data_IF_347590919550
#
_entry.id   IF_347590919550
#
_cell.length_a   1.000
_cell.length_b   1.000
_cell.length_c   1.000
_cell.angle_alpha   90.00
_cell.angle_beta   90.00
_cell.angle_gamma   90.00
#
_symmetry.space_group_name_H-M   'P 1'
#
loop_
_entity.id
_entity.type
_entity.pdbx_description
1 polymer ?
#
# COMPACT_ATOMS: atom_id res chain seq x y z
N UNK A 1 -14.59 -5.09 -25.39
CA UNK A 1 -15.07 -3.68 -26.10
C UNK A 1 -14.19 -3.20 -26.69
N UNK A 2 -13.11 -2.82 -26.06
CA UNK A 2 -12.19 -2.01 -26.40
C UNK A 2 -11.26 -2.34 -27.57
N UNK A 3 -10.90 -3.87 -27.25
CA UNK A 3 -10.18 -4.86 -28.38
C UNK A 3 -10.96 -4.55 -29.84
N UNK A 4 -12.28 -4.64 -29.75
CA UNK A 4 -12.55 -4.80 -31.44
C UNK A 4 -12.72 -3.41 -31.69
N UNK A 5 -12.52 -2.50 -31.01
CA UNK A 5 -12.63 -0.95 -31.60
C UNK A 5 -11.01 -0.84 -31.88
N UNK A 6 -10.57 -0.99 -31.36
CA UNK A 6 -8.58 -0.96 -31.58
C UNK A 6 -8.45 -1.55 -33.23
N UNK A 7 -9.00 -3.02 -33.34
CA UNK A 7 -8.97 -4.07 -34.45
C UNK A 7 -9.28 -3.10 -35.54
N UNK A 8 -10.77 -2.28 -35.11
CA UNK A 8 -11.57 -1.72 -36.43
C UNK A 8 -10.36 -0.51 -36.80
N UNK A 9 -9.82 0.33 -35.85
CA UNK A 9 -9.42 1.77 -36.11
C UNK A 9 -7.62 0.95 -36.80
N UNK A 10 -7.25 -0.36 -35.94
CA UNK A 10 -6.14 -0.32 -37.10
C UNK A 10 -5.98 -0.97 -38.62
N UNK A 11 -7.53 -1.21 -39.01
CA UNK A 11 -7.04 -1.49 -40.53
C UNK A 11 -7.46 -0.28 -41.66
N UNK A 12 -7.75 0.79 -41.13
CA UNK A 12 -7.39 2.24 -41.79
C UNK A 12 -6.80 2.97 -40.92
N UNK A 13 -6.19 3.23 -40.39
CA UNK A 13 -5.55 4.39 -39.86
C UNK A 13 -4.36 4.77 -40.49
N UNK A 14 -4.17 3.46 -41.15
CA UNK A 14 -2.63 4.24 -42.22
C UNK A 14 -2.83 4.78 -43.92
N UNK A 15 -4.34 5.10 -43.76
CA UNK A 15 -4.84 5.21 -44.68
C UNK A 15 -4.83 6.50 -45.17
N UNK A 16 -4.84 7.60 -46.28
CA UNK A 16 -5.14 8.77 -46.45
C UNK A 16 -6.65 9.30 -45.73
N UNK A 17 -7.26 8.29 -45.59
CA UNK A 17 -8.90 9.44 -45.10
C UNK A 17 -8.94 9.11 -43.84
N UNK A 18 -7.88 8.66 -43.09
CA UNK A 18 -7.73 8.89 -41.47
C UNK A 18 -7.63 10.52 -41.07
N UNK A 19 -8.24 10.25 -40.52
CA UNK A 19 -8.52 12.18 -39.96
C UNK A 19 -7.80 12.19 -38.79
N UNK A 20 -7.29 12.83 -37.60
CA UNK A 20 -6.37 13.27 -36.38
C UNK A 20 -7.43 12.97 -35.72
N UNK A 21 -8.75 13.10 -35.59
CA UNK A 21 -9.69 12.59 -34.70
C UNK A 21 -9.97 10.73 -35.09
N UNK A 22 -9.61 10.43 -35.93
CA UNK A 22 -9.77 8.53 -36.02
C UNK A 22 -8.18 8.38 -35.25
N UNK A 23 -7.21 8.97 -35.24
CA UNK A 23 -5.90 8.83 -34.98
C UNK A 23 -6.19 8.64 -33.14
N UNK A 24 -6.40 9.68 -32.47
CA UNK A 24 -6.84 9.92 -31.43
C UNK A 24 -7.78 8.78 -30.46
N UNK A 25 -8.93 8.54 -31.16
CA UNK A 25 -10.30 7.39 -31.29
C UNK A 25 -8.76 6.25 -31.29
N UNK A 26 -8.42 5.94 -32.17
CA UNK A 26 -7.59 4.68 -31.80
C UNK A 26 -6.57 4.62 -30.52
N UNK A 27 -5.75 5.77 -30.40
CA UNK A 27 -5.24 5.74 -29.28
C UNK A 27 -5.66 5.34 -28.04
N UNK A 28 -6.69 6.20 -28.16
CA UNK A 28 -7.71 5.88 -26.60
C UNK A 28 -8.84 4.80 -26.72
N UNK A 29 -9.18 3.76 -27.21
CA UNK A 29 -9.78 2.88 -27.44
C UNK A 29 -8.26 1.70 -27.28
N UNK A 30 -6.69 1.89 -27.96
CA UNK A 30 -5.79 1.25 -27.46
C UNK A 30 -5.52 1.40 -25.97
N UNK A 31 -5.34 2.62 -25.70
CA UNK A 31 -5.59 3.20 -23.74
C UNK A 31 -6.20 2.27 -23.08
N UNK A 32 -7.86 2.10 -23.26
CA UNK A 32 -8.76 1.44 -22.72
C UNK A 32 -9.07 -0.05 -23.22
N UNK A 33 -7.62 -0.61 -23.44
CA UNK A 33 -7.75 -2.15 -23.87
C UNK A 33 -6.60 -2.25 -23.00
N UNK A 34 -5.42 -1.41 -22.09
CA UNK A 34 -4.67 -1.47 -21.82
C UNK A 34 -3.37 -2.03 -22.65
N UNK A 35 -3.38 -1.65 -23.79
CA UNK A 35 -2.16 -1.41 -24.80
C UNK A 35 -1.24 -0.24 -24.68
N UNK A 36 -0.89 -0.35 -23.55
CA UNK A 36 -0.23 1.43 -23.34
C UNK A 36 0.89 1.71 -24.22
N UNK A 37 1.50 0.13 -24.75
CA UNK A 37 2.66 0.87 -26.02
C UNK A 37 2.39 1.04 -26.88
N UNK A 38 1.59 0.31 -28.04
CA UNK A 38 0.89 0.79 -28.65
C UNK A 38 0.03 2.40 -28.97
N UNK A 39 -0.60 2.48 -27.61
CA UNK A 39 -1.40 3.89 -27.40
C UNK A 39 -0.27 4.98 -27.63
N UNK A 40 0.68 4.60 -26.57
CA UNK A 40 1.33 5.84 -26.38
C UNK A 40 2.40 5.93 -28.14
N UNK A 41 2.92 4.84 -28.51
CA UNK A 41 3.29 5.38 -30.58
C UNK A 41 2.76 5.87 -31.19
N UNK A 42 1.36 5.63 -31.04
CA UNK A 42 0.15 6.10 -32.06
C UNK A 42 -0.37 7.47 -31.23
N UNK A 43 -0.13 8.14 -30.09
CA UNK A 43 -0.61 9.29 -29.56
C UNK A 43 0.99 10.19 -29.79
N UNK A 44 2.21 9.87 -29.67
CA UNK A 44 3.28 10.47 -30.43
C UNK A 44 2.99 10.48 -31.63
N UNK A 45 2.70 9.91 -32.63
CA UNK A 45 2.46 10.08 -34.02
C UNK A 45 1.53 10.91 -34.59
N UNK A 46 0.29 11.19 -33.22
CA UNK A 46 -0.34 12.43 -33.30
C UNK A 46 0.44 13.51 -33.20
N UNK A 47 1.27 13.72 -31.95
CA UNK A 47 1.89 15.03 -31.64
C UNK A 47 2.80 15.03 -32.19
N UNK A 48 3.57 14.43 -33.48
CA UNK A 48 4.42 14.91 -34.75
C UNK A 48 3.51 16.25 -35.78
N UNK A 49 2.31 15.78 -35.92
CA UNK A 49 1.26 17.20 -36.63
C UNK A 49 1.31 18.20 -35.54
N UNK A 50 0.41 18.14 -34.11
CA UNK A 50 0.55 19.28 -33.59
C UNK A 50 0.83 19.34 -31.94
N UNK A 51 1.87 19.39 -31.91
CA UNK A 51 2.60 19.05 -30.43
C UNK A 51 1.57 19.54 -29.26
N UNK A 52 1.04 20.59 -29.30
CA UNK A 52 -0.14 21.10 -28.76
C UNK A 52 -1.23 20.63 -28.24
N UNK A 53 -1.50 19.82 -28.92
CA UNK A 53 -2.65 19.19 -28.89
C UNK A 53 -2.45 18.37 -27.62
N UNK A 54 -3.72 18.57 -26.99
CA UNK A 54 -3.97 18.42 -25.26
C UNK A 54 -4.36 16.89 -25.58
N UNK A 55 -5.32 16.59 -26.17
CA UNK A 55 -5.59 14.77 -25.90
C UNK A 55 -4.82 14.13 -26.05
N UNK A 56 -3.90 14.38 -26.96
CA UNK A 56 -2.47 13.52 -27.19
C UNK A 56 -1.12 13.71 -25.85
N UNK A 57 -0.97 14.80 -25.49
CA UNK A 57 -0.75 14.72 -24.56
C UNK A 57 -0.82 14.26 -23.20
N UNK A 58 -2.11 14.31 -22.81
CA UNK A 58 -3.17 13.62 -22.20
C UNK A 58 -2.31 12.05 -22.11
N UNK A 59 -2.80 11.44 -23.01
CA UNK A 59 -2.61 9.98 -23.70
C UNK A 59 -0.91 9.72 -23.25
N UNK A 60 0.10 10.23 -23.77
CA UNK A 60 1.32 10.19 -23.46
C UNK A 60 1.79 9.89 -22.29
N UNK A 61 1.25 11.06 -21.38
CA UNK A 61 1.32 11.11 -19.81
C UNK A 61 0.75 9.77 -19.37
N UNK A 62 -0.46 9.66 -19.72
CA UNK A 62 -1.05 8.30 -18.73
C UNK A 62 -0.75 6.97 -19.15
N UNK A 63 -0.51 6.75 -20.63
CA UNK A 63 0.44 5.50 -21.00
C UNK A 63 2.05 5.20 -20.39
N UNK A 64 2.68 6.55 -20.23
CA UNK A 64 3.80 7.08 -19.54
C UNK A 64 4.06 6.30 -17.99
N UNK A 65 3.04 6.75 -17.67
CA UNK A 65 2.75 6.31 -15.82
C UNK A 65 2.12 4.99 -15.99
N UNK A 66 1.61 4.54 -16.59
CA UNK A 66 1.01 3.18 -16.60
C UNK A 66 2.49 2.34 -17.00
N UNK A 67 3.35 2.50 -17.81
CA UNK A 67 4.41 1.48 -18.11
C UNK A 67 5.68 2.13 -17.10
N UNK A 68 4.93 2.90 -16.06
CA UNK A 68 6.35 3.25 -15.23
C UNK A 68 7.07 4.09 -15.40
N UNK A 69 7.59 4.39 -16.96
CA UNK A 69 8.36 5.79 -17.40
C UNK A 69 8.26 7.17 -16.80
N UNK A 70 8.89 7.18 -15.78
CA UNK A 70 8.22 8.27 -14.70
C UNK A 70 8.96 9.88 -15.34
N UNK A 71 10.00 9.75 -15.45
CA UNK A 71 11.10 10.71 -16.40
C UNK A 71 10.00 11.06 -17.64
N UNK A 72 9.68 10.21 -18.31
CA UNK A 72 9.22 10.98 -19.35
C UNK A 72 7.48 11.08 -19.65
N UNK A 73 6.86 10.49 -18.49
CA UNK A 73 5.27 10.93 -17.99
C UNK A 73 5.77 12.29 -17.85
N UNK A 74 6.72 12.62 -16.93
CA UNK A 74 7.02 14.04 -16.32
C UNK A 74 7.16 15.64 -17.45
N UNK A 75 7.79 14.49 -18.19
CA UNK A 75 7.99 15.70 -19.25
C UNK A 75 6.17 15.80 -19.94
N UNK A 76 5.61 14.87 -19.93
CA UNK A 76 4.39 14.68 -21.08
C UNK A 76 3.52 15.29 -19.98
N UNK A 77 3.26 15.27 -18.38
CA UNK A 77 2.77 16.01 -17.50
C UNK A 77 2.96 17.49 -17.82
N UNK A 78 3.55 17.96 -18.29
CA UNK A 78 4.29 19.83 -18.17
C UNK A 78 3.59 19.61 -19.52
N UNK A 79 3.89 19.17 -20.69
CA UNK A 79 3.58 19.66 -21.90
C UNK A 79 1.70 19.29 -22.05
N UNK A 80 1.13 18.49 -21.04
CA UNK A 80 0.00 18.96 -21.00
C UNK A 80 -0.80 19.35 -19.90
N UNK A 81 -0.12 19.87 -19.22
CA UNK A 81 -0.69 20.94 -18.10
C UNK A 81 -0.51 22.38 -18.15
N UNK A 82 0.85 22.28 -19.25
CA UNK A 82 1.61 24.03 -19.31
C UNK A 82 1.45 24.37 -20.67
N UNK A 83 1.63 23.35 -21.84
CA UNK A 83 1.54 23.84 -22.91
C UNK A 83 0.81 23.73 -23.81
N UNK A 84 0.06 23.18 -23.96
CA UNK A 84 -1.22 22.39 -24.39
C UNK A 84 -2.13 23.23 -24.49
N UNK A 85 -3.13 23.36 -26.20
CA UNK A 85 -3.81 24.50 -26.28
C UNK A 85 -5.15 24.09 -26.10
N UNK A 86 -6.00 24.51 -25.44
CA UNK A 86 -7.85 24.68 -24.93
C UNK A 86 -7.65 23.19 -24.07
N UNK A 87 -6.42 22.67 -23.10
CA UNK A 87 -6.67 21.95 -22.37
C UNK A 87 -7.91 21.78 -21.28
N UNK A 88 -8.89 20.90 -21.19
CA UNK A 88 -10.10 20.86 -20.12
C UNK A 88 -9.44 19.79 -19.29
N UNK A 89 -9.64 19.88 -18.00
CA UNK A 89 -8.72 19.18 -17.22
C UNK A 89 -9.62 17.97 -16.33
N UNK A 90 -10.08 16.98 -16.52
CA UNK A 90 -10.83 16.14 -15.75
C UNK A 90 -10.15 15.40 -14.17
N UNK A 91 -11.30 14.75 -13.62
CA UNK A 91 -10.68 14.19 -12.50
C UNK A 91 -9.68 13.15 -12.56
N UNK A 92 -9.67 12.49 -13.96
CA UNK A 92 -8.38 11.56 -14.04
C UNK A 92 -7.46 12.29 -14.15
N UNK A 93 -7.14 12.96 -14.89
CA UNK A 93 -6.00 13.76 -15.55
C UNK A 93 -5.27 14.28 -14.07
N UNK A 94 -5.99 14.89 -13.03
CA UNK A 94 -5.35 15.57 -11.80
C UNK A 94 -4.95 13.60 -10.89
N UNK A 95 -5.43 13.37 -11.01
CA UNK A 95 -5.47 11.61 -10.60
C UNK A 95 -3.99 10.88 -10.96
N UNK A 96 -4.02 11.41 -12.41
CA UNK A 96 -2.48 10.51 -13.02
C UNK A 96 -1.34 11.55 -12.76
N UNK A 97 -1.94 12.72 -12.50
CA UNK A 97 -0.66 13.51 -12.08
C UNK A 97 -0.06 13.10 -10.59
N UNK A 98 -1.30 12.85 -9.84
CA UNK A 98 -0.52 12.88 -8.64
C UNK A 98 -0.39 11.48 -8.76
N UNK A 99 -0.47 10.36 -9.28
CA UNK A 99 0.07 8.76 -9.14
C UNK A 99 1.46 8.96 -9.39
N UNK A 100 1.91 10.10 -10.30
CA UNK A 100 2.82 10.43 -11.00
C UNK A 100 4.05 10.76 -9.85
N UNK A 101 3.36 11.99 -9.31
CA UNK A 101 4.14 12.93 -8.32
C UNK A 101 4.37 12.35 -6.94
N UNK A 102 3.55 10.76 -6.76
CA UNK A 102 3.69 10.06 -5.95
C UNK A 102 4.87 9.23 -6.22
N UNK A 103 4.65 8.41 -7.40
CA UNK A 103 5.69 7.79 -7.74
C UNK A 103 7.12 8.34 -7.65
N UNK A 104 7.34 9.91 -7.89
CA UNK A 104 8.47 10.52 -7.67
C UNK A 104 8.91 11.04 -6.51
N UNK A 105 7.90 10.46 -5.76
CA UNK A 105 8.34 10.97 -3.85
C UNK A 105 7.45 12.33 -3.89
N UNK A 106 7.16 13.05 -4.84
CA UNK A 106 6.98 14.43 -4.32
C UNK A 106 5.36 14.37 -3.86
N UNK A 107 5.65 13.86 -2.56
CA UNK A 107 4.35 13.75 -2.24
C UNK A 107 3.08 14.84 -1.53
N UNK A 108 3.46 15.94 -0.94
CA UNK A 108 2.88 16.98 -0.85
C UNK A 108 2.08 17.64 -2.31
N UNK A 109 2.91 17.38 -3.17
CA UNK A 109 2.12 17.54 -4.93
C UNK A 109 0.85 16.79 -5.06
N UNK A 110 1.77 15.40 -5.26
CA UNK A 110 0.64 14.04 -5.38
C UNK A 110 -0.73 14.61 -4.44
N UNK A 111 -0.56 14.80 -3.07
CA UNK A 111 -2.42 14.85 -2.35
C UNK A 111 -2.54 16.19 -2.71
N UNK A 112 -1.86 17.13 -3.37
CA UNK A 112 -2.76 18.81 -3.84
C UNK A 112 -3.34 17.99 -5.00
N UNK A 113 -2.66 17.21 -6.29
CA UNK A 113 -3.72 16.63 -7.25
C UNK A 113 -4.47 15.96 -7.20
N UNK A 114 -4.67 14.67 -6.04
CA UNK A 114 -5.57 14.18 -5.52
C UNK A 114 -6.71 15.03 -4.83
N UNK A 115 -6.72 15.80 -4.82
CA UNK A 115 -7.37 16.90 -4.09
C UNK A 115 -8.26 17.55 -5.13
N UNK A 116 -7.34 17.81 -5.60
CA UNK A 116 -8.44 18.25 -7.17
C UNK A 116 -8.65 17.62 -7.99
N UNK A 117 -8.63 16.02 -7.69
CA UNK A 117 -9.55 15.47 -8.36
C UNK A 117 -10.67 15.29 -7.73
N UNK A 118 -10.26 15.32 -6.56
CA UNK A 118 -12.14 15.15 -5.60
C UNK A 118 -12.84 16.77 -5.79
N UNK A 119 -12.20 17.81 -6.60
CA UNK A 119 -13.25 18.71 -6.53
C UNK A 119 -13.67 18.74 -7.44
N UNK A 120 -12.97 17.91 -8.81
CA UNK A 120 -13.74 17.51 -9.80
C UNK A 120 -14.82 16.42 -10.33
N UNK A 121 -14.66 15.79 -9.24
CA UNK A 121 -15.70 13.92 -8.94
C UNK A 121 -15.16 13.74 -7.22
N UNK A 122 -16.69 14.06 -6.21
CA UNK A 122 -16.40 13.80 -5.19
C UNK A 122 -16.72 12.38 -4.83
N UNK A 123 -17.24 11.79 -6.08
CA UNK A 123 -17.80 10.19 -5.73
C UNK A 123 -16.72 9.77 -6.22
N UNK A 124 -15.57 9.70 -6.64
CA UNK A 124 -14.08 9.31 -6.85
C UNK A 124 -13.90 8.61 -5.32
N UNK A 125 -14.21 8.13 -4.50
CA UNK A 125 -13.71 7.35 -3.03
C UNK A 125 -12.37 7.05 -2.86
N UNK A 126 -12.29 6.69 -4.11
CA UNK A 126 -10.86 5.71 -4.22
C UNK A 126 -9.83 7.05 -3.81
N UNK A 127 -9.80 7.72 -4.34
CA UNK A 127 -8.95 8.59 -4.15
C UNK A 127 -8.41 9.36 -2.67
N UNK A 128 -9.56 9.12 -2.01
CA UNK A 128 -8.73 9.22 -0.57
C UNK A 128 -8.23 8.28 -0.02
N UNK A 129 -7.90 6.98 -0.48
CA UNK A 129 -7.20 5.99 -0.17
C UNK A 129 -5.72 6.25 -0.90
N UNK A 130 -5.93 6.85 -1.92
CA UNK A 130 -4.36 7.33 -2.52
C UNK A 130 -3.69 8.75 -2.02
N UNK A 131 -4.51 9.38 -1.27
CA UNK A 131 -4.52 10.52 -0.21
C UNK A 131 -3.85 9.72 0.95
N UNK A 132 -4.22 8.79 1.34
CA UNK A 132 -4.12 7.92 2.80
C UNK A 132 -2.47 7.53 2.50
N UNK A 133 -2.35 6.67 1.36
CA UNK A 133 -1.41 6.19 0.98
C UNK A 133 0.05 7.29 0.60
N UNK A 134 -0.61 8.37 0.30
CA UNK A 134 0.83 9.09 0.02
C UNK A 134 1.28 9.66 1.08
N UNK A 135 0.50 10.16 2.32
CA UNK A 135 0.42 10.69 4.14
C UNK A 135 1.42 9.71 4.82
N UNK A 136 1.18 8.29 5.00
CA UNK A 136 1.69 7.12 4.92
C UNK A 136 3.68 7.12 4.31
N UNK A 137 3.78 7.56 3.19
CA UNK A 137 4.92 7.15 2.54
C UNK A 137 6.18 8.41 2.99
N UNK A 138 5.19 9.46 3.26
CA UNK A 138 5.81 10.73 4.26
C UNK A 138 5.80 10.50 5.65
N UNK A 139 5.30 9.32 6.44
CA UNK A 139 5.28 8.88 7.66
C UNK A 139 3.94 9.69 8.62
N UNK A 140 2.80 10.91 7.88
CA UNK A 140 2.11 11.35 8.27
C UNK A 140 0.65 10.50 8.68
N UNK A 141 1.48 9.59 9.39
CA UNK A 141 0.42 8.93 9.53
C UNK A 141 -0.94 9.32 10.02
N UNK A 142 -1.10 10.86 11.03
CA UNK A 142 -1.99 11.26 11.49
C UNK A 142 -2.84 10.98 9.85
N UNK A 143 -2.71 12.21 9.34
CA UNK A 143 -3.36 12.65 8.18
C UNK A 143 -3.73 11.54 7.55
N UNK A 144 -2.85 10.61 7.24
CA UNK A 144 -3.13 8.95 6.37
C UNK A 144 -4.03 8.25 7.12
N UNK A 145 -4.46 8.24 8.55
CA UNK A 145 -5.52 8.02 9.16
C UNK A 145 -6.80 8.35 9.03
N UNK A 146 -6.68 9.91 8.68
CA UNK A 146 -7.72 10.68 9.05
C UNK A 146 -8.34 10.40 7.48
N UNK A 147 -7.11 10.48 6.35
CA UNK A 147 -7.87 10.06 4.51
C UNK A 147 -8.33 8.61 4.86
N UNK A 148 -7.75 7.88 5.45
CA UNK A 148 -7.93 6.32 4.76
C UNK A 148 -9.83 6.40 5.60
N UNK A 149 -9.96 6.64 6.99
CA UNK A 149 -11.02 6.78 6.97
C UNK A 149 -11.93 7.72 6.55
N UNK A 150 -11.89 7.90 5.96
CA UNK A 150 -12.69 8.69 5.10
C UNK A 150 -13.26 8.04 3.61
N UNK A 151 -12.38 7.43 3.40
CA UNK A 151 -12.11 5.87 1.88
C UNK A 151 -12.96 5.12 3.03
N UNK A 152 -13.35 4.58 3.94
CA UNK A 152 -13.60 3.17 4.34
C UNK A 152 -14.93 3.43 5.32
N UNK A 153 -15.40 4.59 5.28
CA UNK A 153 -16.49 5.29 5.79
C UNK A 153 -17.49 5.17 4.47
N UNK A 154 -16.82 5.84 3.55
CA UNK A 154 -17.48 5.99 2.09
C UNK A 154 -18.00 4.66 1.33
N UNK A 155 -17.21 3.23 1.74
CA UNK A 155 -17.61 2.22 1.48
C UNK A 155 -18.80 1.90 1.81
N UNK A 156 -19.41 1.23 0.88
CA UNK A 156 -20.64 0.54 1.07
C UNK A 156 -20.06 -0.95 2.38
N UNK A 157 -21.10 -0.90 2.83
CA UNK A 157 -21.48 -2.32 4.09
C UNK A 157 -20.25 -3.90 3.60
N UNK A 158 -20.71 -3.88 2.21
CA UNK A 158 -20.07 -5.27 1.84
C UNK A 158 -18.82 -5.13 0.90
N UNK A 159 -18.40 -4.16 1.10
CA UNK A 159 -17.15 -3.78 0.45
C UNK A 159 -15.91 -3.25 1.85
N UNK A 160 -16.90 -3.57 2.98
CA UNK A 160 -15.80 -2.62 4.20
C UNK A 160 -15.29 -4.61 4.76
N UNK A 161 -14.28 -5.19 4.43
CA UNK A 161 -13.52 -5.94 4.26
C UNK A 161 -12.52 -5.78 4.97
N UNK A 162 -12.10 -7.27 6.08
CA UNK A 162 -11.11 -7.34 6.95
C UNK A 162 -9.52 -6.85 6.33
N UNK A 163 -9.42 -6.93 5.04
CA UNK A 163 -8.06 -6.27 4.39
C UNK A 163 -8.06 -4.88 4.63
N UNK A 164 -9.39 -3.87 4.37
CA UNK A 164 -9.48 -2.53 4.76
C UNK A 164 -9.39 -2.25 6.32
N UNK A 165 -9.80 -3.26 7.06
CA UNK A 165 -9.69 -2.89 8.46
C UNK A 165 -8.08 -2.94 8.63
N UNK A 166 -7.13 -4.23 8.24
CA UNK A 166 -5.78 -4.54 8.39
C UNK A 166 -5.16 -3.64 7.95
N UNK A 167 -5.18 -2.46 7.11
CA UNK A 167 -4.74 -1.05 6.48
C UNK A 167 -4.83 -0.36 7.17
N UNK A 168 -5.92 -0.27 8.01
CA UNK A 168 -6.45 1.03 9.07
C UNK A 168 -5.21 0.28 10.12
N UNK A 169 -5.57 -0.65 10.61
CA UNK A 169 -5.02 -0.87 11.98
C UNK A 169 -3.08 -0.52 11.69
N UNK A 170 -2.74 -1.05 10.71
CA UNK A 170 -1.90 -0.78 10.45
C UNK A 170 -1.18 0.69 10.40
N UNK A 171 -1.99 1.86 9.89
CA UNK A 171 -1.80 3.14 10.13
C UNK A 171 -1.51 3.56 11.48
N UNK A 172 -2.80 2.86 12.49
CA UNK A 172 -2.62 3.11 13.77
C UNK A 172 -1.50 3.25 14.23
N UNK A 173 -0.78 1.60 13.86
CA UNK A 173 0.12 0.95 14.68
C UNK A 173 1.70 1.56 14.38
N UNK A 174 1.93 2.15 12.45
CA UNK A 174 2.91 2.91 12.07
C UNK A 174 2.84 4.73 13.13
N UNK A 175 1.61 5.02 13.44
CA UNK A 175 1.31 6.07 14.24
C UNK A 175 2.35 5.80 15.92
N UNK A 176 1.46 4.83 16.40
CA UNK A 176 2.36 4.32 17.44
C UNK A 176 3.45 3.89 17.46
N UNK A 177 4.23 3.55 16.25
CA UNK A 177 5.78 3.09 16.55
C UNK A 177 6.51 3.89 15.76
N UNK A 178 6.31 5.16 14.75
CA UNK A 178 7.18 6.53 14.41
C UNK A 178 7.96 6.67 15.35
N UNK A 179 9.21 7.07 14.31
CA UNK A 179 10.36 7.78 15.63
C UNK A 179 9.79 8.95 16.30
N UNK A 180 8.87 10.18 15.55
CA UNK A 180 8.64 10.79 15.91
C UNK A 180 7.86 10.88 16.98
N UNK A 181 7.17 9.66 17.66
CA UNK A 181 6.30 9.50 18.29
C UNK A 181 7.15 8.63 19.69
N UNK A 182 8.31 8.20 19.16
CA UNK A 182 9.18 7.86 20.20
C UNK A 182 9.22 8.24 21.01
N UNK A 183 10.32 9.34 20.67
CA UNK A 183 10.37 10.52 21.22
C UNK A 183 9.44 11.17 22.67
N UNK A 184 8.06 10.94 22.41
CA UNK A 184 6.75 11.50 23.47
C UNK A 184 6.56 10.12 23.67
N UNK A 185 6.77 9.68 25.07
CA UNK A 185 6.02 8.30 26.26
C UNK A 185 4.64 9.20 26.68
N UNK A 186 4.04 9.72 25.36
CA UNK A 186 2.43 10.36 25.27
C UNK A 186 1.62 9.58 25.08
N UNK A 187 0.64 9.73 26.12
CA UNK A 187 -1.08 9.42 25.85
C UNK A 187 -1.20 8.91 24.55
N UNK A 188 -0.59 9.93 23.77
CA UNK A 188 -0.67 9.61 22.00
C UNK A 188 -0.77 8.27 21.59
N UNK A 189 1.36 8.28 21.77
CA UNK A 189 1.23 6.78 21.31
C UNK A 189 0.58 5.51 21.83
N UNK A 190 0.43 5.93 23.29
CA UNK A 190 -0.45 4.70 23.65
C UNK A 190 -1.75 4.62 23.30
N UNK A 191 -2.37 5.67 22.79
CA UNK A 191 -3.42 5.66 22.32
C UNK A 191 -4.04 5.17 20.54
N UNK A 192 -3.24 5.24 20.06
CA UNK A 192 -2.66 4.89 18.76
C UNK A 192 -2.64 3.30 18.44
N UNK A 193 -1.74 2.95 19.36
CA UNK A 193 -1.30 1.14 19.75
C UNK A 193 -2.68 0.83 20.33
N UNK A 194 -3.42 1.30 21.04
CA UNK A 194 -5.06 0.92 21.72
C UNK A 194 -6.01 0.52 20.43
N UNK A 195 -5.82 2.04 19.32
CA UNK A 195 -6.56 1.67 18.60
C UNK A 195 -6.11 1.11 17.18
N UNK A 196 -5.21 0.46 17.06
CA UNK A 196 -3.99 -0.87 16.41
C UNK A 196 -4.64 -1.97 16.62
N UNK A 197 -4.81 -2.35 18.13
CA UNK A 197 -4.99 -3.41 18.73
C UNK A 197 -6.49 -3.59 18.50
N UNK A 198 -7.88 -2.68 18.17
CA UNK A 198 -9.19 -2.79 18.42
C UNK A 198 -9.18 -2.95 17.45
N UNK A 199 -8.87 -2.24 16.03
CA UNK A 199 -8.76 -2.52 14.99
C UNK A 199 -8.36 -4.54 14.47
N UNK A 200 -7.05 -4.54 15.06
CA UNK A 200 -6.59 -6.20 14.47
C UNK A 200 -7.33 -6.87 15.21
N UNK A 201 -8.33 -6.53 16.76
CA UNK A 201 -9.01 -7.78 17.00
C UNK A 201 -10.38 -7.87 16.20
N UNK A 202 -11.11 -6.60 15.57
CA UNK A 202 -11.89 -6.88 14.16
C UNK A 202 -11.72 -7.81 13.16
N UNK A 203 -10.02 -7.53 12.47
CA UNK A 203 -9.71 -8.56 11.68
C UNK A 203 -9.12 -9.76 12.03
N UNK A 204 -9.32 -10.47 13.14
CA UNK A 204 -8.82 -11.55 13.97
C UNK A 204 -10.46 -12.05 13.69
N UNK A 205 -11.49 -11.15 14.29
CA UNK A 205 -13.34 -11.79 14.09
C UNK A 205 -13.31 -12.16 12.85
N UNK A 206 -13.04 -11.35 11.68
CA UNK A 206 -13.81 -11.37 10.66
C UNK A 206 -12.63 -12.73 9.66
N UNK A 207 -11.79 -12.74 10.22
CA UNK A 207 -10.96 -14.06 9.40
C UNK A 207 -10.33 -14.57 10.35
N UNK A 208 -11.19 -15.61 11.01
CA UNK A 208 -10.14 -16.17 11.88
C UNK A 208 -9.99 -17.56 12.00
N UNK A 209 -9.58 -17.59 10.43
CA UNK A 209 -8.45 -18.48 9.87
C UNK A 209 -7.36 -18.08 9.38
N UNK A 210 -7.33 -16.68 9.76
CA UNK A 210 -6.32 -15.83 9.31
C UNK A 210 -5.55 -15.75 10.37
N UNK A 211 -4.11 -16.08 10.85
CA UNK A 211 -3.13 -16.03 12.22
C UNK A 211 -2.73 -14.15 11.95
N UNK A 212 -3.51 -13.33 10.99
CA UNK A 212 -2.63 -12.42 10.86
C UNK A 212 -3.21 -11.02 11.56
N UNK A 213 -4.31 -11.37 11.73
CA UNK A 213 -4.69 -10.71 12.87
C UNK A 213 -4.29 -10.12 14.43
N UNK A 214 -4.22 -11.94 14.45
CA UNK A 214 -3.46 -12.13 16.28
C UNK A 214 -2.14 -12.22 16.41
N UNK A 215 -1.51 -11.65 15.12
CA UNK A 215 -0.24 -11.43 15.01
C UNK A 215 0.33 -10.10 15.23
N UNK A 216 -0.81 -9.17 14.07
CA UNK A 216 -0.18 -7.84 14.59
C UNK A 216 -1.02 -7.38 16.09
N UNK A 217 -1.70 -8.08 16.28
CA UNK A 217 -2.56 -8.05 17.91
C UNK A 217 -0.98 -7.88 18.82
N UNK A 218 -0.36 -9.16 18.51
CA UNK A 218 1.22 -9.67 19.22
C UNK A 218 1.82 -8.64 19.08
N UNK A 219 2.20 -8.00 17.77
CA UNK A 219 3.09 -7.03 17.91
C UNK A 219 2.69 -5.61 18.41
N UNK A 220 1.75 -4.94 18.00
CA UNK A 220 1.10 -3.72 18.63
C UNK A 220 0.90 -3.97 20.72
N UNK A 221 0.53 -4.89 20.61
CA UNK A 221 0.90 -5.19 22.57
C UNK A 221 2.75 -5.55 23.15
N UNK A 222 3.62 -6.10 22.08
CA UNK A 222 5.26 -5.73 22.12
C UNK A 222 5.52 -4.51 21.47
N UNK A 223 5.10 -3.60 21.17
CA UNK A 223 5.89 -2.43 21.12
C UNK A 223 4.81 -1.60 22.58
N UNK A 224 3.49 -1.90 22.61
CA UNK A 224 2.76 -1.03 23.91
C UNK A 224 3.87 -1.50 25.44
N UNK A 225 4.54 -2.72 25.40
CA UNK A 225 5.63 -3.40 26.57
C UNK A 225 6.93 -3.51 26.07
N UNK A 226 7.57 -3.00 25.50
CA UNK A 226 9.17 -2.52 24.84
C UNK A 226 10.10 -3.72 25.32
N UNK A 227 10.24 -3.29 26.59
CA UNK A 227 11.04 -4.34 27.62
C UNK A 227 10.49 -5.72 27.73
N UNK A 228 9.57 -5.96 27.39
CA UNK A 228 8.64 -7.21 27.64
C UNK A 228 7.91 -7.62 29.11
N UNK A 229 8.29 -6.84 30.03
CA UNK A 229 8.47 -7.02 31.13
C UNK A 229 7.24 -7.22 31.98
N UNK A 230 5.85 -7.02 31.53
CA UNK A 230 4.58 -7.34 31.05
C UNK A 230 4.22 -8.54 30.83
N UNK A 231 4.92 -9.02 29.77
CA UNK A 231 4.46 -9.95 28.82
C UNK A 231 2.93 -9.73 27.86
N UNK A 232 2.30 -8.48 27.81
CA UNK A 232 1.63 -8.23 26.79
C UNK A 232 0.65 -9.17 25.70
N UNK A 233 2.05 -8.99 25.19
CA UNK A 233 2.02 -9.77 23.39
C UNK A 233 2.12 -11.59 24.10
N UNK A 234 2.61 -12.29 25.12
CA UNK A 234 2.42 -13.43 25.11
C UNK A 234 1.09 -14.05 24.54
N UNK A 235 0.01 -13.63 24.99
CA UNK A 235 -1.49 -14.74 24.69
C UNK A 235 -1.60 -14.54 22.91
N UNK A 236 -1.11 -13.46 22.77
CA UNK A 236 -1.07 -13.59 21.53
C UNK A 236 -0.42 -14.18 20.40
N UNK A 237 0.95 -14.38 20.71
CA UNK A 237 2.14 -15.29 20.04
C UNK A 237 1.69 -16.40 20.37
N UNK A 238 1.07 -17.19 21.33
CA UNK A 238 0.89 -18.12 21.82
C UNK A 238 -0.46 -18.80 20.60
N UNK A 239 -1.18 -17.86 20.63
CA UNK A 239 -2.28 -18.07 19.64
C UNK A 239 -2.01 -18.20 17.97
N UNK A 240 -0.63 -17.41 17.81
CA UNK A 240 -0.32 -17.41 16.57
C UNK A 240 -0.10 -18.80 16.48
N UNK A 241 0.92 -19.57 17.52
CA UNK A 241 2.18 -20.62 17.46
C UNK A 241 0.82 -21.31 17.14
N UNK A 242 -0.11 -21.92 17.60
CA UNK A 242 -1.38 -22.51 17.67
C UNK A 242 -1.97 -22.75 16.38
N UNK A 243 -1.91 -21.55 15.56
CA UNK A 243 -2.64 -21.67 14.16
C UNK A 243 -1.97 -22.22 12.93
N UNK A 244 -0.55 -21.96 13.43
CA UNK A 244 0.39 -21.73 12.43
C UNK A 244 0.63 -23.32 12.81
N UNK A 245 0.89 -23.78 13.79
CA UNK A 245 1.27 -25.49 13.80
C UNK A 245 -0.02 -26.62 13.24
N UNK A 246 -0.95 -25.94 13.62
CA UNK A 246 -2.65 -26.95 12.76
C UNK A 246 -2.44 -26.55 11.31
N UNK A 247 -1.90 -25.35 10.44
CA UNK A 247 -1.50 -25.57 9.23
C UNK A 247 -0.41 -26.17 8.88
N UNK A 248 0.68 -26.51 9.56
CA UNK A 248 2.00 -27.12 9.54
C UNK A 248 2.70 -26.97 7.92
N UNK A 249 2.75 -26.13 7.70
CA UNK A 249 3.40 -25.49 6.21
C UNK A 249 4.34 -24.16 6.24
N UNK A 250 5.81 -24.76 5.78
CA UNK A 250 7.29 -24.07 6.13
C UNK A 250 6.99 -22.69 5.39
N UNK A 251 5.92 -22.52 4.64
CA UNK A 251 5.70 -20.64 4.82
C UNK A 251 5.60 -19.97 5.31
N UNK A 252 5.16 -20.47 6.57
CA UNK A 252 4.90 -20.38 7.61
C UNK A 252 6.12 -19.67 9.18
N UNK A 253 7.34 -20.36 8.88
CA UNK A 253 8.37 -20.50 9.48
C UNK A 253 8.56 -19.06 9.93
N UNK A 254 8.88 -18.25 9.02
CA UNK A 254 9.27 -17.47 9.47
C UNK A 254 8.28 -16.12 10.77
N UNK A 255 7.34 -16.48 10.43
CA UNK A 255 6.20 -16.23 11.77
C UNK A 255 6.38 -17.23 12.92
N UNK A 256 6.58 -18.10 12.59
CA UNK A 256 6.72 -19.02 14.06
C UNK A 256 8.17 -18.30 14.80
N UNK A 257 9.11 -18.61 13.81
CA UNK A 257 10.38 -17.87 14.57
C UNK A 257 10.36 -16.62 15.18
N UNK A 258 9.54 -15.71 14.77
CA UNK A 258 9.14 -14.67 15.40
C UNK A 258 8.37 -14.62 16.96
N UNK A 259 7.49 -15.38 16.44
CA UNK A 259 6.84 -15.93 17.97
C UNK A 259 7.57 -16.60 18.89
N UNK A 260 8.19 -17.71 18.18
CA UNK A 260 9.31 -18.80 19.25
C UNK A 260 10.45 -17.13 19.60
N UNK A 261 10.92 -16.09 19.13
CA UNK A 261 11.57 -15.60 19.98
C UNK A 261 11.23 -14.63 21.18
N UNK A 262 10.20 -13.92 20.73
CA UNK A 262 9.17 -13.62 21.79
C UNK A 262 9.37 -14.42 23.32
N UNK A 263 8.62 -15.20 22.88
CA UNK A 263 8.02 -15.99 24.08
C UNK A 263 9.02 -16.81 24.78
N UNK A 264 10.34 -17.41 24.07
CA UNK A 264 11.78 -17.40 24.14
C UNK A 264 12.54 -16.34 25.40
N UNK A 265 12.30 -15.28 25.12
CA UNK A 265 12.94 -14.12 26.10
C UNK A 265 12.23 -13.85 26.87
N UNK A 266 10.46 -13.45 26.76
CA UNK A 266 10.19 -13.46 27.57
C UNK A 266 10.30 -14.59 28.98
N UNK A 267 10.51 -15.22 28.89
CA UNK A 267 10.44 -16.66 29.54
C UNK A 267 12.05 -16.77 30.16
N UNK A 268 13.09 -16.10 29.63
CA UNK A 268 14.60 -15.43 30.20
C UNK A 268 14.36 -14.41 31.38
N UNK A 269 13.56 -13.41 31.29
CA UNK A 269 13.10 -12.26 31.50
C UNK A 269 12.44 -12.50 33.04
N UNK A 270 11.67 -13.50 32.91
CA UNK A 270 11.03 -14.47 33.80
C UNK A 270 11.44 -15.38 34.68
N UNK A 271 12.89 -15.74 34.30
CA UNK A 271 13.73 -16.85 35.03
C UNK A 271 13.33 -18.50 34.80
N UNK A 272 12.26 -18.43 34.14
CA UNK A 272 11.88 -20.19 33.46
C UNK A 272 12.67 -20.37 32.23
N UNK A 273 14.27 -20.62 33.19
CA UNK A 273 14.90 -20.85 31.60
C UNK A 273 14.59 -22.40 31.11
N UNK A 274 14.46 -23.24 31.47
CA UNK A 274 13.58 -24.50 31.09
C UNK A 274 12.42 -24.11 29.78
N UNK A 275 11.64 -23.26 30.33
CA UNK A 275 10.68 -22.96 28.84
C UNK A 275 11.51 -22.17 27.99
N UNK A 276 12.54 -21.46 28.31
CA UNK A 276 13.09 -20.58 27.42
C UNK A 276 14.06 -21.45 26.25
N UNK A 277 14.62 -21.87 26.71
CA UNK A 277 15.70 -23.13 26.19
C UNK A 277 14.27 -23.84 25.01
N UNK A 278 13.54 -24.27 25.29
CA UNK A 278 12.49 -25.25 24.03
C UNK A 278 12.04 -24.11 23.49
N UNK A 279 11.37 -22.91 23.47
CA UNK A 279 11.37 -21.80 22.66
C UNK A 279 12.51 -21.71 21.50
N UNK A 280 13.83 -21.27 22.07
CA UNK A 280 15.28 -21.52 21.38
C UNK A 280 15.33 -22.64 20.74
N UNK A 281 15.48 -23.63 20.88
CA UNK A 281 15.36 -25.06 20.28
C UNK A 281 14.24 -25.31 19.25
N UNK A 282 13.14 -24.62 19.31
CA UNK A 282 12.32 -24.61 18.49
C UNK A 282 12.44 -24.17 17.36
N UNK A 283 13.25 -22.65 17.58
CA UNK A 283 13.81 -21.79 16.32
C UNK A 283 14.81 -22.96 15.57
N UNK A 284 15.80 -23.32 16.39
CA UNK A 284 16.98 -24.69 16.01
C UNK A 284 16.48 -25.60 15.00
N UNK A 285 15.19 -25.58 15.51
CA UNK A 285 14.44 -26.78 14.16
C UNK A 285 13.93 -26.37 13.26
N UNK A 286 13.57 -25.25 13.09
CA UNK A 286 13.39 -25.10 11.83
C UNK A 286 14.97 -24.00 11.00
N UNK A 287 15.57 -23.40 11.61
CA UNK A 287 16.60 -22.81 11.20
C UNK A 287 17.73 -23.13 11.95
N UNK A 288 18.91 -24.05 11.66
CA UNK A 288 19.71 -24.72 13.00
C UNK A 288 20.53 -23.47 13.06
N UNK A 289 21.00 -22.48 11.80
CA UNK A 289 21.63 -21.59 11.64
C UNK A 289 21.55 -20.28 12.45
N UNK A 290 20.33 -20.08 13.24
CA UNK A 290 19.35 -19.13 13.47
C UNK A 290 20.61 -18.08 14.85
N UNK A 291 21.66 -16.76 14.50
CA UNK A 291 22.21 -16.27 15.11
C UNK A 291 21.46 -16.27 16.25
N UNK A 292 20.59 -15.46 16.68
CA UNK A 292 19.83 -14.89 17.79
C UNK A 292 19.58 -16.47 19.04
N UNK A 293 18.96 -17.52 18.28
CA UNK A 293 18.46 -18.63 19.16
C UNK A 293 20.27 -19.45 19.67
N UNK A 294 21.00 -19.46 18.64
CA UNK A 294 22.36 -20.08 19.27
C UNK A 294 22.72 -19.16 20.00
N UNK A 295 23.04 -17.59 20.27
CA UNK A 295 23.11 -16.72 21.14
C UNK A 295 22.51 -17.11 22.93
N UNK A 296 21.24 -17.15 22.72
CA UNK A 296 20.59 -17.09 23.39
C UNK A 296 20.54 -18.09 24.35
N UNK A 297 21.01 -19.63 23.48
CA UNK A 297 21.37 -21.02 24.24
C UNK A 297 22.35 -20.78 24.98
N UNK A 298 22.98 -20.09 24.50
CA UNK A 298 25.01 -20.08 24.91
C UNK A 298 24.71 -19.27 26.12
N UNK A 299 24.12 -18.09 26.48
CA UNK A 299 23.45 -17.30 27.55
C UNK A 299 22.95 -18.30 28.55
N UNK A 300 22.02 -19.07 28.00
CA UNK A 300 21.45 -19.48 29.29
C UNK A 300 21.97 -20.60 29.90
N UNK A 301 22.69 -20.90 31.03
CA UNK A 301 23.63 -21.61 31.80
C UNK A 301 22.35 -22.93 32.62
#
# INVERSE_FOLDING_TARGET
RFGKAADTYAKFINTPVATEDDILKYAFALFLNHDFEKSLAVAQKGLQKNARHAAFNRLVMYNNVDLKRYDEAEKAADAFFNASDNADYSCLDYRYHGALLSALKKYDQAIEEYGKALEKDESQVDLWREIADAYELKNDYTQAIAAYKKYYDSLAQDKKTSENLFQLGRLYYGEGTSSDTLSVQSADRMAALQAADSVFALVAEQAPDSYLGDMWRARTHSAMDPETTEGLAKPYYEKVVDVLLAKNEPRYNSALIECYSYLGYYYLLKSDYATSKEYWNKILAIDPTNATANKALDGIK
#
